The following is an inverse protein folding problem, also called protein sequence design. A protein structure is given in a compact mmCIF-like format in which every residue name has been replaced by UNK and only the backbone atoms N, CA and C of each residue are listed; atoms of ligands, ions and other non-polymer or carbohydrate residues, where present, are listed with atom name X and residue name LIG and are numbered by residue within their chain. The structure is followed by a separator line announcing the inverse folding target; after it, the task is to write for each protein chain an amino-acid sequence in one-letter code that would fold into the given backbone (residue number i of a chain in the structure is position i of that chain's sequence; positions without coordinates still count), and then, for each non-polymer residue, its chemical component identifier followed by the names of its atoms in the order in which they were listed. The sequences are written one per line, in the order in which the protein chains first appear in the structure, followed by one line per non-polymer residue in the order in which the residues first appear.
data_IF_980082685850
#
_entry.id   IF_980082685850
#
_cell.length_a   1.000
_cell.length_b   1.000
_cell.length_c   1.000
_cell.angle_alpha   90.00
_cell.angle_beta   90.00
_cell.angle_gamma   90.00
#
_symmetry.space_group_name_H-M   'P 1'
#
loop_
_entity.id
_entity.type
_entity.pdbx_description
1 polymer ?
#
# COMPACT_ATOMS: atom_id res chain seq x y z
N UNK A 1 24.61 -19.81 -33.49
CA UNK A 1 24.73 -19.90 -31.93
C UNK A 1 24.48 -17.88 -31.44
N UNK A 2 23.38 -17.78 -31.86
CA UNK A 2 22.73 -16.24 -31.10
C UNK A 2 21.34 -17.14 -31.06
N UNK A 3 20.60 -17.06 -30.00
CA UNK A 3 20.22 -15.45 -28.98
C UNK A 3 19.91 -15.96 -27.55
N UNK A 4 20.62 -14.89 -26.79
CA UNK A 4 20.38 -14.67 -25.21
C UNK A 4 18.36 -14.03 -24.65
N UNK A 5 18.24 -14.04 -23.61
CA UNK A 5 17.04 -13.17 -22.66
C UNK A 5 15.82 -14.20 -23.42
N UNK A 6 14.88 -14.26 -22.37
CA UNK A 6 13.98 -14.38 -21.96
C UNK A 6 13.77 -14.29 -20.69
N UNK A 7 14.10 -12.83 -20.11
CA UNK A 7 13.25 -12.49 -18.93
C UNK A 7 11.93 -12.65 -18.46
N UNK A 8 11.39 -13.58 -18.18
CA UNK A 8 9.80 -13.95 -17.81
C UNK A 8 9.71 -12.80 -16.54
N UNK A 9 9.56 -11.85 -16.70
CA UNK A 9 8.81 -11.47 -15.97
C UNK A 9 7.53 -10.47 -16.51
N UNK A 10 6.58 -11.31 -16.69
CA UNK A 10 5.06 -11.29 -16.86
C UNK A 10 4.81 -10.98 -15.06
N UNK A 11 4.99 -9.91 -14.93
CA UNK A 11 3.80 -9.21 -13.41
C UNK A 11 3.96 -8.38 -13.90
N UNK A 12 1.84 -8.27 -14.13
CA UNK A 12 1.07 -7.44 -14.58
C UNK A 12 1.01 -6.49 -13.21
N UNK A 13 1.53 -5.44 -13.25
CA UNK A 13 0.94 -4.49 -12.26
C UNK A 13 -0.31 -4.07 -12.44
N UNK A 14 -1.52 -3.86 -12.24
CA UNK A 14 -2.57 -3.59 -12.16
C UNK A 14 -2.88 -2.15 -11.85
N UNK A 15 -1.46 -1.42 -11.28
CA UNK A 15 -1.61 0.04 -10.90
C UNK A 15 -1.83 0.96 -12.16
N UNK A 16 -2.34 1.89 -12.25
CA UNK A 16 -2.23 3.00 -13.30
C UNK A 16 -1.13 3.74 -13.08
N UNK A 17 -0.97 5.17 -14.04
CA UNK A 17 -0.21 5.59 -14.07
C UNK A 17 0.04 6.70 -12.86
N UNK A 18 -1.53 7.03 -12.19
CA UNK A 18 -1.75 7.89 -11.15
C UNK A 18 -1.23 7.28 -9.90
N UNK A 19 -1.61 5.72 -10.02
CA UNK A 19 -1.44 5.19 -8.66
C UNK A 19 0.01 4.71 -8.38
N UNK A 20 0.69 4.51 -9.31
CA UNK A 20 2.16 4.40 -9.71
C UNK A 20 3.10 5.60 -9.18
N UNK A 21 2.54 6.80 -9.72
CA UNK A 21 2.96 8.45 -9.44
C UNK A 21 2.82 8.55 -8.30
N UNK A 22 1.76 8.03 -7.55
CA UNK A 22 0.93 8.43 -6.14
C UNK A 22 1.77 7.74 -4.97
N UNK A 23 2.08 6.71 -5.37
CA UNK A 23 2.99 5.43 -4.92
C UNK A 23 4.28 6.33 -4.56
N UNK A 24 4.78 6.61 -5.57
CA UNK A 24 6.35 6.57 -5.67
C UNK A 24 6.42 8.09 -4.47
N UNK A 25 5.94 8.69 -4.70
CA UNK A 25 5.96 10.42 -4.29
C UNK A 25 5.35 10.02 -2.70
N UNK A 26 4.82 8.96 -2.38
CA UNK A 26 4.31 8.93 -0.58
C UNK A 26 5.75 8.19 -0.27
N UNK A 27 6.35 6.73 -1.13
CA UNK A 27 7.34 6.03 -1.00
C UNK A 27 8.58 6.89 -0.47
N UNK A 28 8.67 8.34 -1.32
CA UNK A 28 9.72 9.31 -1.16
C UNK A 28 9.89 9.80 -0.36
N UNK A 29 8.78 10.01 0.73
CA UNK A 29 8.79 10.64 2.22
C UNK A 29 9.19 9.49 3.27
N UNK A 30 9.72 8.77 2.87
CA UNK A 30 10.14 7.33 4.12
C UNK A 30 11.50 7.20 4.18
N UNK A 31 11.93 6.84 4.85
CA UNK A 31 13.52 6.11 4.87
C UNK A 31 13.59 5.03 4.08
N UNK A 32 15.14 5.22 3.52
CA UNK A 32 15.57 4.00 3.03
C UNK A 32 15.72 2.69 3.29
N UNK A 33 15.47 2.36 4.63
CA UNK A 33 15.37 1.55 5.93
C UNK A 33 13.98 0.72 5.64
N UNK A 34 12.80 1.80 5.59
CA UNK A 34 11.53 1.00 5.20
C UNK A 34 11.08 0.58 4.01
N UNK A 35 11.96 1.67 2.90
CA UNK A 35 11.64 1.11 1.67
C UNK A 35 12.02 -0.41 0.91
N UNK A 36 13.48 -0.88 1.94
CA UNK A 36 13.61 -1.71 1.81
C UNK A 36 13.11 -3.32 2.38
N UNK A 37 12.54 -2.82 3.83
CA UNK A 37 11.65 -3.37 4.44
C UNK A 37 10.02 -3.94 3.56
N UNK A 38 9.55 -2.63 2.69
CA UNK A 38 8.76 -3.02 2.23
C UNK A 38 8.94 -3.90 0.95
N UNK A 39 10.23 -3.86 0.44
CA UNK A 39 10.82 -4.08 -0.84
C UNK A 39 10.79 -6.02 -0.64
N UNK A 40 11.55 -5.90 0.44
CA UNK A 40 11.88 -7.22 0.89
C UNK A 40 10.34 -8.06 0.88
N UNK A 41 9.57 -7.31 1.14
CA UNK A 41 8.09 -8.11 1.59
C UNK A 41 7.25 -8.13 0.19
N UNK A 42 7.51 -7.41 -0.83
CA UNK A 42 7.04 -7.38 -2.14
C UNK A 42 7.69 -8.46 -3.16
N UNK A 43 9.23 -8.51 -2.77
CA UNK A 43 9.48 -9.17 -3.59
C UNK A 43 9.89 -10.89 -3.09
N UNK A 44 9.24 -10.72 -1.68
CA UNK A 44 9.40 -12.04 -0.96
C UNK A 44 10.72 -12.60 -0.81
N UNK A 45 11.39 -11.39 -0.33
CA UNK A 45 12.93 -11.41 0.48
C UNK A 45 13.48 -11.60 -0.73
N UNK A 46 13.63 -11.80 -2.22
CA UNK A 46 14.24 -12.20 -3.34
C UNK A 46 15.27 -10.64 -3.74
N UNK A 47 14.67 -9.38 -2.81
CA UNK A 47 15.57 -8.11 -3.32
C UNK A 47 16.33 -8.20 -2.14
N UNK A 48 17.73 -8.29 -2.78
CA UNK A 48 19.02 -7.26 -2.24
C UNK A 48 19.59 -6.34 -2.67
N UNK A 49 19.42 -5.66 -1.68
CA UNK A 49 20.11 -3.70 -1.54
C UNK A 49 21.43 -3.97 -1.63
N UNK A 50 22.47 -3.29 -1.93
CA UNK A 50 23.59 -2.95 -1.07
C UNK A 50 23.43 -1.63 -0.39
N UNK A 51 24.35 -1.36 0.43
CA UNK A 51 24.63 -0.55 1.28
C UNK A 51 25.04 0.66 0.64
N UNK A 52 24.26 2.12 0.76
CA UNK A 52 24.19 3.02 0.22
C UNK A 52 23.06 3.12 -0.94
N UNK A 53 22.18 2.03 -1.30
CA UNK A 53 20.98 2.10 -2.13
C UNK A 53 20.54 3.36 -2.28
N UNK A 54 20.11 3.86 -3.39
CA UNK A 54 19.18 5.28 -3.55
C UNK A 54 18.10 4.73 -3.64
N UNK A 55 17.36 5.41 -2.99
CA UNK A 55 15.96 5.20 -1.98
C UNK A 55 15.05 4.89 -3.87
N UNK A 56 15.22 5.82 -4.96
CA UNK A 56 14.30 5.53 -6.43
C UNK A 56 14.50 4.76 -6.92
N UNK A 57 15.93 3.57 -6.63
CA UNK A 57 15.64 2.44 -7.05
C UNK A 57 14.81 1.25 -6.43
N UNK A 58 14.63 1.23 -4.89
CA UNK A 58 14.29 0.37 -4.02
C UNK A 58 12.39 0.63 -4.61
N UNK A 59 11.99 1.77 -4.58
CA UNK A 59 10.99 2.77 -4.66
C UNK A 59 10.33 1.73 -6.42
N UNK A 60 11.48 1.88 -6.95
CA UNK A 60 10.42 1.21 -8.41
C UNK A 60 11.01 -0.20 -8.56
N UNK A 61 11.77 -0.92 -7.68
CA UNK A 61 11.37 -2.44 -7.05
C UNK A 61 9.83 -2.71 -6.55
N UNK A 62 9.82 -1.74 -5.59
CA UNK A 62 8.62 -1.98 -4.73
C UNK A 62 7.21 -2.01 -5.77
N UNK A 63 7.21 -0.89 -6.74
CA UNK A 63 6.43 -0.25 -7.69
C UNK A 63 5.95 -2.01 -9.02
N UNK A 64 7.10 -1.94 -9.74
CA UNK A 64 7.67 -3.20 -10.66
C UNK A 64 7.12 -4.80 -9.74
N UNK A 65 7.10 -4.92 -8.17
CA UNK A 65 6.92 -6.20 -7.81
C UNK A 65 5.62 -5.67 -7.33
N UNK A 66 5.09 -5.12 -6.81
CA UNK A 66 3.61 -4.76 -6.41
C UNK A 66 2.38 -5.02 -7.32
N UNK A 67 1.38 -5.50 -7.11
CA UNK A 67 0.40 -6.50 -8.07
C UNK A 67 -0.64 -4.92 -7.86
N UNK A 68 -1.06 -4.63 -6.86
CA UNK A 68 -1.74 -3.11 -6.85
C UNK A 68 -1.08 -2.18 -5.52
N UNK A 69 -1.61 -0.89 -5.44
CA UNK A 69 -1.31 0.13 -4.54
C UNK A 69 -2.16 -0.40 -3.37
N UNK A 70 -2.69 -0.69 -3.13
CA UNK A 70 -3.72 -1.12 -1.64
C UNK A 70 -2.57 -2.39 -1.29
N UNK A 71 -1.84 -3.20 -1.85
CA UNK A 71 -1.21 -3.93 -1.21
C UNK A 71 0.49 -3.41 -0.44
N UNK A 72 0.24 -2.09 -0.83
CA UNK A 72 1.50 -1.90 -0.47
C UNK A 72 1.58 -0.57 0.75
N UNK A 73 0.03 0.14 0.44
CA UNK A 73 -0.55 1.03 1.16
C UNK A 73 -0.60 -0.02 2.59
N UNK A 74 -1.13 -1.23 2.38
CA UNK A 74 -1.83 -1.78 3.91
C UNK A 74 -0.25 -2.53 4.32
N UNK A 75 0.65 -2.87 4.08
CA UNK A 75 1.93 -3.16 4.65
C UNK A 75 1.82 -2.17 5.92
N UNK A 76 2.36 -2.88 6.78
CA UNK A 76 2.47 -1.92 8.27
C UNK A 76 3.06 -0.97 8.28
N UNK A 77 4.67 -0.63 7.94
CA UNK A 77 5.29 -0.23 7.66
C UNK A 77 5.23 1.32 6.92
N UNK A 78 3.96 1.32 6.44
CA UNK A 78 3.45 2.88 5.78
C UNK A 78 2.53 3.63 6.82
N UNK A 79 3.39 4.26 7.83
CA UNK A 79 2.87 4.89 9.14
C UNK A 79 1.36 5.51 8.53
N UNK A 80 0.82 5.81 9.96
CA UNK A 80 -0.44 6.94 9.65
C UNK A 80 0.19 8.11 9.14
N UNK A 81 0.81 9.11 9.98
CA UNK A 81 1.72 10.03 9.55
C UNK A 81 2.52 10.06 8.36
N UNK A 82 2.40 8.89 7.96
CA UNK A 82 3.24 9.35 6.91
C UNK A 82 1.58 9.86 5.58
N UNK A 83 1.06 8.74 5.75
CA UNK A 83 -0.46 8.71 4.78
C UNK A 83 -0.94 10.13 4.88
N UNK A 84 -1.38 10.59 6.38
CA UNK A 84 -1.48 11.74 6.90
C UNK A 84 -0.74 13.16 6.03
N UNK A 85 0.54 13.21 5.80
CA UNK A 85 1.15 14.22 5.48
C UNK A 85 0.98 14.24 3.96
N UNK A 86 1.31 13.35 3.77
CA UNK A 86 0.90 13.15 2.30
C UNK A 86 -0.88 13.39 1.57
N UNK A 87 -1.76 13.38 2.61
CA UNK A 87 -3.07 13.69 1.99
C UNK A 87 -3.03 15.14 2.03
N UNK A 88 -2.51 15.92 3.25
CA UNK A 88 -2.34 17.37 3.77
C UNK A 88 -1.60 18.16 2.05
N UNK A 89 -0.59 17.16 1.89
CA UNK A 89 0.50 18.05 1.07
C UNK A 89 -0.32 17.93 -0.95
N UNK A 90 -1.28 16.91 -0.69
CA UNK A 90 -2.04 17.14 -1.43
C UNK A 90 -3.49 17.69 -1.80
N UNK A 91 -3.83 18.79 -0.88
CA UNK A 91 -5.02 19.12 -0.37
C UNK A 91 -6.17 18.20 0.02
N UNK A 92 -5.75 17.10 -0.03
CA UNK A 92 -7.19 16.18 0.76
C UNK A 92 -7.59 16.54 2.33
N UNK A 93 -9.03 16.88 2.31
CA UNK A 93 -9.31 16.99 3.50
C UNK A 93 -8.91 16.07 4.43
N UNK A 94 -8.69 15.74 5.09
CA UNK A 94 -8.73 14.68 6.47
C UNK A 94 -8.71 14.64 7.57
N UNK A 95 -9.56 14.19 8.70
CA UNK A 95 -9.82 14.57 10.11
C UNK A 95 -8.10 14.17 10.68
N UNK A 96 -7.60 14.95 11.21
CA UNK A 96 -6.39 14.74 11.93
C UNK A 96 -6.39 13.55 12.79
N UNK A 97 -7.35 13.09 13.56
CA UNK A 97 -7.16 11.70 14.29
C UNK A 97 -8.04 10.33 13.73
N UNK A 98 -8.25 10.73 12.50
CA UNK A 98 -8.54 10.02 11.43
C UNK A 98 -8.48 8.32 11.62
N UNK A 99 -8.60 7.13 11.39
CA UNK A 99 -8.40 5.74 11.08
C UNK A 99 -7.76 5.46 10.15
N UNK A 100 -6.42 4.65 10.01
CA UNK A 100 -5.07 4.58 8.95
C UNK A 100 -6.05 3.85 8.15
N UNK A 101 -6.79 3.34 7.58
CA UNK A 101 -7.74 2.68 7.02
C UNK A 101 -8.63 3.97 5.91
N UNK A 102 -8.70 4.89 6.85
CA UNK A 102 -9.40 5.93 6.50
C UNK A 102 -8.65 6.76 5.21
N UNK A 103 -7.17 6.91 5.85
CA UNK A 103 -5.92 7.67 5.27
C UNK A 103 -6.27 6.51 3.70
N UNK A 104 -5.51 5.47 4.25
CA UNK A 104 -5.95 4.45 2.77
C UNK A 104 -6.69 4.83 1.98
N UNK A 105 -7.70 4.79 2.33
CA UNK A 105 -8.81 5.01 1.14
C UNK A 105 -8.93 6.11 0.72
N UNK A 106 -8.43 7.20 1.13
CA UNK A 106 -8.62 8.70 0.83
C UNK A 106 -7.15 8.58 -0.48
N UNK A 107 -6.18 8.10 -0.03
CA UNK A 107 -5.20 7.93 -1.02
C UNK A 107 -5.59 7.33 -2.29
N UNK A 108 -5.95 5.69 -2.02
CA UNK A 108 -6.76 5.55 -3.42
C UNK A 108 -7.45 6.02 -4.64
N UNK A 109 -8.46 6.80 -3.47
CA UNK A 109 -10.10 7.37 -3.90
C UNK A 109 -8.81 8.64 -4.55
N UNK A 110 -7.93 9.70 -3.81
CA UNK A 110 -7.28 10.36 -5.02
C UNK A 110 -6.89 10.40 -6.17
N UNK A 111 -5.97 8.45 -6.00
CA UNK A 111 -5.35 7.52 -7.47
C UNK A 111 -6.37 7.43 -8.40
N UNK A 112 -7.58 7.39 -8.12
CA UNK A 112 -8.72 6.81 -8.91
C UNK A 112 -9.34 5.12 -8.93
N UNK A 113 -8.22 4.30 -7.92
CA UNK A 113 -7.97 3.30 -7.85
C UNK A 113 -9.62 2.58 -7.46
N UNK A 114 -9.87 1.40 -7.92
CA UNK A 114 -11.06 0.58 -7.04
C UNK A 114 -11.18 -0.07 -6.17
N UNK A 115 -10.10 -0.18 -5.98
CA UNK A 115 -9.82 -1.28 -4.62
C UNK A 115 -10.02 -0.13 -3.12
N UNK A 116 -10.29 1.29 -3.53
CA UNK A 116 -11.11 1.93 -2.50
C UNK A 116 -12.67 1.53 -1.91
N UNK A 117 -13.41 0.99 -2.83
CA UNK A 117 -14.26 0.59 -3.04
C UNK A 117 -14.76 -0.66 -2.25
N UNK A 118 -14.13 -1.03 -2.29
CA UNK A 118 -13.71 -2.45 -1.72
C UNK A 118 -13.89 -2.70 -0.12
N UNK A 119 -12.87 -1.89 0.48
CA UNK A 119 -12.64 -1.33 1.62
C UNK A 119 -14.08 -1.32 2.24
N UNK A 120 -15.25 -1.40 2.26
CA UNK A 120 -16.56 -0.62 2.57
C UNK A 120 -16.73 -1.98 3.51
N UNK A 121 -16.83 -3.10 2.67
CA UNK A 121 -17.10 -4.63 3.52
C UNK A 121 -17.26 -4.95 4.32
N UNK A 122 -15.66 -4.78 5.08
CA UNK A 122 -14.90 -5.81 5.82
C UNK A 122 -15.42 -5.05 7.61
N UNK A 123 -16.12 -4.09 7.71
CA UNK A 123 -16.16 -2.82 8.60
C UNK A 123 -17.75 -3.58 9.21
N UNK A 124 -18.77 -3.71 8.30
CA UNK A 124 -19.97 -4.13 8.76
C UNK A 124 -20.27 -5.38 8.94
N UNK A 125 -19.54 -6.80 8.66
CA UNK A 125 -19.52 -7.76 9.41
C UNK A 125 -18.72 -8.33 10.61
N UNK A 126 -17.97 -7.35 11.41
CA UNK A 126 -17.64 -7.55 12.46
C UNK A 126 -18.52 -6.86 13.72
N UNK A 127 -19.75 -6.13 13.84
CA UNK A 127 -20.61 -5.68 14.59
C UNK A 127 -21.48 -6.64 14.77
N UNK A 128 -22.37 -7.44 13.76
CA UNK A 128 -23.26 -8.82 14.20
C UNK A 128 -23.21 -10.16 14.91
N UNK A 129 -21.36 -10.15 15.26
CA UNK A 129 -21.58 -11.41 16.45
C UNK A 129 -21.05 -10.98 17.65
N UNK A 130 -21.78 -9.64 18.28
CA UNK A 130 -21.64 -9.49 19.24
C UNK A 130 -23.00 -8.85 20.10
N UNK A 131 -24.52 -9.51 19.68
CA UNK A 131 -25.69 -9.36 20.56
C UNK A 131 -26.41 -10.97 20.17
N UNK A 132 -26.45 -11.97 20.84
CA UNK A 132 -26.69 -12.87 21.16
C UNK A 132 -26.91 -13.57 22.12
N UNK A 133 -27.26 -13.36 23.64
CA UNK A 133 -26.82 -14.31 24.95
C UNK A 133 -27.34 -13.77 25.55
N UNK A 134 -29.33 -13.14 25.42
CA UNK A 134 -29.50 -12.56 26.52
C UNK A 134 -30.59 -14.55 27.08
N UNK A 135 -30.44 -14.52 27.98
CA UNK A 135 -31.54 -15.19 29.03
C UNK A 135 -32.34 -16.62 28.53
N UNK A 136 -32.02 -17.94 29.38
CA UNK A 136 -33.09 -18.22 29.74
C UNK A 136 -32.94 -18.40 31.34
N UNK A 137 -33.64 -18.30 32.19
CA UNK A 137 -34.45 -18.85 33.16
C UNK A 137 -34.78 -20.00 33.00
N UNK A 138 -35.06 -21.21 34.20
CA UNK A 138 -35.97 -22.11 34.53
C UNK A 138 -35.19 -23.07 35.67
#
# INVERSE_FOLDING_TARGET
MADPEEKITNKNSEMNEKEKKGVAELLGEMSVQDLIDIANLTTNHLAKYDDGVKPSVVINDIIENASTSSEILHRQKVLKDILYKYLKKNGVAVKAKGRRQDYIRSCLALWGSTDHLKMQNDENTRQTRSFSGKTNNI
#
